data_IF_815175279481
#
_entry.id   IF_815175279481
#
_cell.length_a   1.000
_cell.length_b   1.000
_cell.length_c   1.000
_cell.angle_alpha   90.00
_cell.angle_beta   90.00
_cell.angle_gamma   90.00
#
_symmetry.space_group_name_H-M   'P 1'
#
loop_
_entity.id
_entity.type
_entity.pdbx_description
1 polymer ?
#
# COMPACT_ATOMS: atom_id res chain seq x y z
N UNK A 1 -6.86 0.59 4.27
CA UNK A 1 -7.65 0.46 2.42
C UNK A 1 -8.40 1.57 2.13
N UNK A 2 -7.89 2.53 2.46
CA UNK A 2 -8.57 4.12 2.04
C UNK A 2 -9.36 3.98 0.71
N UNK A 3 -10.59 3.98 0.47
CA UNK A 3 -11.23 4.15 -0.43
C UNK A 3 -12.18 2.59 -0.78
N UNK A 4 -11.65 1.55 -0.58
CA UNK A 4 -11.78 0.31 -0.80
C UNK A 4 -12.74 0.01 0.83
N UNK A 5 -14.02 -0.90 0.55
CA UNK A 5 -14.95 -1.12 1.32
C UNK A 5 -15.51 0.40 1.79
N UNK A 6 -15.47 1.47 1.35
CA UNK A 6 -16.50 2.91 1.79
C UNK A 6 -16.88 3.41 0.04
N UNK A 7 -18.36 3.58 0.91
CA UNK A 7 -18.96 4.61 -0.37
C UNK A 7 -18.34 5.52 -1.02
N UNK A 8 -17.88 5.53 -2.33
CA UNK A 8 -17.74 6.85 -3.33
C UNK A 8 -17.83 7.93 -2.63
N UNK A 9 -16.86 8.96 -3.35
CA UNK A 9 -17.24 10.56 -2.99
C UNK A 9 -18.52 10.57 -4.18
N UNK A 10 -19.36 11.82 -3.53
CA UNK A 10 -20.09 11.94 -4.09
C UNK A 10 -21.05 13.26 -3.84
N UNK A 11 -21.09 14.45 -4.74
CA UNK A 11 -21.04 15.17 -4.66
C UNK A 11 -22.25 16.34 -3.78
N UNK A 12 -23.89 15.41 -4.05
CA UNK A 12 -24.71 15.57 -2.75
C UNK A 12 -24.18 14.91 -1.27
N UNK A 13 -23.53 13.66 -1.28
CA UNK A 13 -23.67 12.84 -0.37
C UNK A 13 -22.22 12.90 -0.10
N UNK A 14 -22.25 13.46 1.33
CA UNK A 14 -20.56 12.97 2.01
C UNK A 14 -20.33 11.97 2.17
N UNK A 15 -18.93 11.41 2.53
CA UNK A 15 -18.59 10.19 2.76
C UNK A 15 -17.47 10.10 3.63
N UNK A 16 -17.07 8.89 4.35
CA UNK A 16 -16.11 8.57 4.91
C UNK A 16 -14.66 9.10 4.06
N UNK A 17 -15.11 8.80 2.71
CA UNK A 17 -13.63 9.00 1.78
C UNK A 17 -13.52 10.66 1.70
N UNK A 18 -14.49 11.59 2.18
CA UNK A 18 -15.01 12.60 1.37
C UNK A 18 -14.29 13.39 3.37
N UNK A 19 -14.75 12.82 3.81
CA UNK A 19 -14.38 13.18 5.19
C UNK A 19 -12.42 12.95 5.70
N UNK A 20 -12.30 12.05 5.21
CA UNK A 20 -11.31 11.16 5.53
C UNK A 20 -9.75 12.02 4.67
N UNK A 21 -10.25 12.66 3.36
CA UNK A 21 -9.57 13.80 2.28
C UNK A 21 -9.05 14.91 3.20
N UNK A 22 -10.56 15.60 3.69
CA UNK A 22 -10.34 16.80 4.38
C UNK A 22 -9.66 16.62 6.06
N UNK A 23 -9.78 16.02 6.68
CA UNK A 23 -9.66 15.93 8.09
C UNK A 23 -8.28 15.36 8.62
N UNK A 24 -7.37 17.00 8.37
CA UNK A 24 -5.79 17.02 8.69
C UNK A 24 -5.04 16.10 9.70
N UNK A 25 -5.60 15.61 10.82
CA UNK A 25 -5.07 14.56 11.82
C UNK A 25 -5.04 13.40 11.33
N UNK A 26 -6.12 13.30 10.43
CA UNK A 26 -6.01 11.53 9.71
C UNK A 26 -5.21 11.17 8.51
N UNK A 27 -4.13 9.93 8.66
CA UNK A 27 -3.47 9.59 8.06
C UNK A 27 -4.60 8.09 7.21
N UNK A 28 -4.14 8.61 5.37
CA UNK A 28 -4.60 7.69 4.75
C UNK A 28 -3.62 6.83 4.54
N UNK A 29 -4.28 5.29 4.59
CA UNK A 29 -3.56 4.26 4.75
C UNK A 29 -3.84 3.54 3.04
N UNK A 30 -3.34 3.70 1.80
CA UNK A 30 -3.52 3.64 0.56
C UNK A 30 -3.23 2.40 0.32
N UNK A 31 -3.57 1.28 -0.39
CA UNK A 31 -3.20 0.21 -1.31
C UNK A 31 -3.02 0.39 -3.26
N UNK A 32 -1.24 0.28 -3.24
CA UNK A 32 -1.27 1.12 -4.49
C UNK A 32 -0.58 -0.24 -5.26
N UNK A 33 -1.15 -1.36 -5.50
CA UNK A 33 -0.85 -2.69 -5.99
C UNK A 33 -1.55 -2.35 -7.36
N UNK A 34 -2.13 -1.39 -8.29
CA UNK A 34 -2.87 -1.49 -9.44
C UNK A 34 -4.11 -2.13 -9.67
N UNK A 35 -4.63 -3.06 -8.77
CA UNK A 35 -5.77 -3.61 -8.19
C UNK A 35 -7.03 -2.63 -7.63
N UNK A 36 -6.49 -2.27 -6.11
CA UNK A 36 -7.44 -1.30 -5.42
C UNK A 36 -7.32 -0.01 -5.47
N UNK A 37 -6.41 0.18 -6.27
CA UNK A 37 -6.87 1.97 -6.52
C UNK A 37 -5.83 2.32 -7.91
N UNK A 38 -6.62 2.76 -8.54
CA UNK A 38 -6.09 3.68 -9.88
C UNK A 38 -5.50 4.53 -9.78
N UNK A 39 -4.28 5.35 -10.03
CA UNK A 39 -3.39 6.54 -10.51
C UNK A 39 -3.70 7.24 -10.39
N UNK A 40 -4.77 7.39 -11.06
CA UNK A 40 -5.47 9.34 -10.90
C UNK A 40 -5.98 9.16 -9.17
N UNK A 41 -6.73 8.20 -8.63
CA UNK A 41 -7.25 8.64 -7.37
C UNK A 41 -5.89 8.57 -6.47
N UNK A 42 -4.87 7.65 -6.68
CA UNK A 42 -3.31 7.97 -5.95
C UNK A 42 -3.13 9.68 -5.80
N UNK A 43 -2.74 10.11 -6.95
CA UNK A 43 -2.70 11.42 -7.11
C UNK A 43 -3.47 12.19 -6.34
N UNK A 44 -4.87 12.08 -6.66
CA UNK A 44 -5.75 12.93 -5.74
C UNK A 44 -5.65 12.86 -4.41
N UNK A 45 -5.48 11.55 -3.37
CA UNK A 45 -5.80 11.58 -2.31
C UNK A 45 -4.10 12.34 -1.85
N UNK A 46 -3.04 11.56 -2.56
CA UNK A 46 -1.53 12.67 -1.79
C UNK A 46 -1.67 14.25 -2.44
N UNK A 47 -2.71 14.52 -3.14
CA UNK A 47 -2.97 15.98 -2.90
C UNK A 47 -3.67 17.04 -2.22
N UNK A 48 -4.42 16.07 -1.66
CA UNK A 48 -4.96 16.42 -1.12
C UNK A 48 -4.85 15.99 0.61
N UNK A 49 -4.06 15.10 0.68
CA UNK A 49 -3.79 15.00 2.24
C UNK A 49 -2.04 15.32 2.20
N UNK A 50 -1.18 15.67 1.26
CA UNK A 50 0.13 16.06 1.06
C UNK A 50 0.88 14.23 1.54
N UNK A 51 2.13 14.49 0.86
CA UNK A 51 2.96 13.19 1.36
C UNK A 51 3.22 12.95 2.79
N UNK A 52 3.02 13.39 3.84
CA UNK A 52 3.33 13.12 5.14
C UNK A 52 2.00 12.71 5.96
N UNK A 53 0.86 12.43 5.27
CA UNK A 53 -0.15 11.74 5.57
C UNK A 53 -0.45 10.91 4.51
N UNK A 54 -0.04 10.03 4.09
CA UNK A 54 -0.55 9.24 3.49
C UNK A 54 0.58 7.70 3.93
N UNK A 55 0.29 6.75 3.36
CA UNK A 55 0.92 5.80 4.60
C UNK A 55 0.47 4.79 2.93
N UNK A 56 1.71 4.05 2.63
CA UNK A 56 1.81 2.98 1.56
C UNK A 56 1.55 1.44 2.68
N UNK A 57 0.24 0.89 2.22
CA UNK A 57 0.28 -0.61 3.11
C UNK A 57 -0.11 -1.69 1.40
N UNK A 58 -0.10 -3.26 1.57
CA UNK A 58 -0.31 -3.76 0.95
C UNK A 58 -1.48 -4.49 1.24
N UNK A 59 -1.97 -4.66 2.71
CA UNK A 59 -3.40 -5.45 2.37
C UNK A 59 -3.45 -6.76 2.31
N UNK A 60 -2.10 -7.82 2.55
CA UNK A 60 -1.66 -8.67 2.17
C UNK A 60 -2.07 -10.04 2.66
N UNK A 61 -2.88 -10.97 1.64
CA UNK A 61 -3.20 -11.91 1.94
C UNK A 61 -2.12 -13.16 2.05
N UNK A 62 -2.47 -14.18 2.66
CA UNK A 62 -1.56 -15.29 2.80
C UNK A 62 -1.22 -15.79 1.31
N UNK A 63 -1.62 -15.38 0.31
CA UNK A 63 -0.84 -15.78 -1.44
C UNK A 63 0.05 -14.90 -1.69
N UNK A 64 -0.03 -13.87 -0.81
CA UNK A 64 1.66 -12.67 -1.54
C UNK A 64 2.60 -13.59 -1.71
N UNK A 65 3.42 -13.33 -3.10
CA UNK A 65 4.69 -13.96 -3.30
C UNK A 65 4.63 -15.52 -3.82
N UNK A 66 3.07 -16.01 -3.84
CA UNK A 66 2.66 -17.61 -3.84
C UNK A 66 2.55 -17.60 -5.51
N UNK A 67 2.49 -18.66 -5.99
CA UNK A 67 1.88 -18.97 -7.48
C UNK A 67 0.54 -18.74 -7.76
N UNK A 68 0.23 -18.72 -8.79
CA UNK A 68 -1.24 -18.76 -9.01
C UNK A 68 -2.17 -19.98 -8.93
N UNK A 69 -3.21 -19.24 -8.30
CA UNK A 69 -3.67 -20.76 -7.81
C UNK A 69 -5.14 -20.44 -7.06
N UNK A 70 -5.77 -21.61 -6.35
CA UNK A 70 -6.38 -21.53 -5.02
C UNK A 70 -6.25 -21.26 -3.89
N UNK A 71 -6.46 -20.29 -2.60
CA UNK A 71 -6.43 -20.30 -1.84
C UNK A 71 -7.60 -19.91 -0.71
N UNK A 72 -7.18 -19.72 0.55
CA UNK A 72 -8.14 -19.62 1.46
C UNK A 72 -7.78 -18.37 1.90
N UNK A 73 -9.06 -17.41 2.70
CA UNK A 73 -9.02 -15.98 3.76
C UNK A 73 -9.88 -16.15 4.16
N UNK A 74 -9.67 -16.59 5.92
CA UNK A 74 -10.87 -16.55 6.81
C UNK A 74 -12.34 -17.61 6.19
N UNK A 75 -11.88 -19.01 5.84
CA UNK A 75 -12.76 -19.64 5.62
C UNK A 75 -13.32 -19.43 4.38
N UNK A 76 -12.90 -18.89 3.55
CA UNK A 76 -13.73 -18.05 2.08
C UNK A 76 -12.52 -18.46 0.59
N UNK A 77 -13.01 -19.01 -0.15
CA UNK A 77 -11.91 -19.87 -1.27
C UNK A 77 -11.93 -18.21 -2.02
N UNK A 78 -10.68 -18.28 -2.36
CA UNK A 78 -9.86 -17.22 -3.27
C UNK A 78 -9.07 -17.62 -4.22
N UNK A 79 -9.36 -17.35 -5.46
CA UNK A 79 -8.80 -17.79 -6.79
C UNK A 79 -7.71 -16.72 -7.07
N UNK A 80 -6.67 -16.63 -7.00
CA UNK A 80 -5.11 -15.64 -7.69
C UNK A 80 -4.96 -16.11 -8.57
N UNK A 81 -4.91 -14.99 -9.69
CA UNK A 81 -4.51 -15.23 -11.10
C UNK A 81 -4.05 -13.54 -11.73
N UNK A 82 -3.35 -13.72 -12.32
CA UNK A 82 -2.78 -12.15 -13.02
C UNK A 82 -2.51 -11.43 -12.31
N UNK A 83 -1.97 -11.51 -10.83
CA UNK A 83 -1.45 -10.64 -10.15
C UNK A 83 -2.99 -9.91 -9.17
N UNK A 84 -3.89 -10.65 -9.22
CA UNK A 84 -4.94 -10.48 -8.78
C UNK A 84 -5.63 -10.92 -7.70
N UNK A 85 -6.01 -11.06 -6.27
CA UNK A 85 -7.12 -12.03 -5.60
C UNK A 85 -8.32 -11.87 -5.23
N UNK A 86 -9.18 -12.79 -5.78
CA UNK A 86 -10.89 -12.95 -5.86
C UNK A 86 -11.56 -13.79 -5.60
N UNK A 87 -12.40 -13.67 -4.00
CA UNK A 87 -13.65 -14.68 -3.69
C UNK A 87 -14.06 -15.43 -4.86
N UNK A 88 -14.08 -16.62 -4.79
CA UNK A 88 -13.74 -17.52 -5.97
C UNK A 88 -15.38 -18.20 -6.45
N UNK A 89 -16.21 -17.68 -5.00
CA UNK A 89 -17.63 -18.14 -5.17
C UNK A 89 -18.49 -17.23 -5.26
N UNK A 90 -18.01 -15.80 -5.40
CA UNK A 90 -18.46 -15.02 -5.92
C UNK A 90 -18.56 -13.99 -7.27
N UNK A 91 -19.86 -14.24 -8.16
CA UNK A 91 -19.52 -13.73 -9.32
C UNK A 91 -19.01 -12.52 -9.71
N UNK A 92 -17.98 -12.09 -10.69
CA UNK A 92 -17.63 -11.06 -10.92
C UNK A 92 -18.45 -10.32 -11.48
N UNK A 93 -19.50 -8.96 -10.69
CA UNK A 93 -20.22 -8.28 -11.02
C UNK A 93 -19.30 -7.03 -11.55
N UNK A 94 -19.16 -6.67 -13.03
CA UNK A 94 -18.94 -5.66 -13.90
C UNK A 94 -19.24 -4.07 -13.44
N UNK A 95 -20.33 -4.21 -12.82
CA UNK A 95 -21.05 -3.02 -12.11
C UNK A 95 -20.51 -2.58 -11.54
N UNK A 96 -19.66 -3.38 -10.24
CA UNK A 96 -19.25 -3.37 -9.15
C UNK A 96 -17.73 -3.27 -9.54
N UNK A 97 -17.21 -2.31 -9.87
CA UNK A 97 -15.99 -2.19 -9.79
C UNK A 97 -14.40 -3.19 -8.86
N UNK A 98 -15.37 -3.34 -7.91
CA UNK A 98 -14.11 -3.77 -6.78
C UNK A 98 -15.15 -5.05 -6.24
N UNK A 99 -16.34 -5.78 -6.82
CA UNK A 99 -17.17 -6.29 -6.06
C UNK A 99 -16.51 -7.40 -5.21
N UNK A 100 -15.52 -8.08 -5.61
CA UNK A 100 -15.35 -9.85 -5.13
C UNK A 100 -13.19 -9.94 -4.81
N UNK A 101 -12.48 -8.67 -5.06
CA UNK A 101 -11.48 -8.65 -4.36
C UNK A 101 -11.29 -9.11 -3.11
N UNK A 102 -10.18 -9.74 -2.41
CA UNK A 102 -10.14 -10.64 -1.25
C UNK A 102 -8.26 -10.05 -1.36
N UNK A 103 -8.02 -9.15 -0.60
CA UNK A 103 -7.18 -8.60 0.20
C UNK A 103 -6.07 -8.41 -1.22
N UNK A 104 -4.60 -8.17 -1.07
CA UNK A 104 -3.63 -7.96 -2.41
C UNK A 104 -2.90 -9.25 -2.31
N UNK A 105 -1.99 -9.44 -3.44
CA UNK A 105 -1.19 -10.30 -3.75
C UNK A 105 0.54 -9.50 -3.76
N UNK A 106 0.02 -8.45 -3.97
CA UNK A 106 1.24 -7.75 -4.67
C UNK A 106 2.06 -7.55 -3.28
N UNK A 107 3.95 -7.59 -3.49
CA UNK A 107 4.79 -7.58 -2.85
C UNK A 107 5.04 -5.67 -2.81
N UNK A 108 5.04 -5.13 -1.14
CA UNK A 108 5.42 -4.16 -0.46
C UNK A 108 6.51 -3.24 -1.56
N UNK A 109 7.49 -3.60 -1.89
CA UNK A 109 8.15 -2.97 -3.13
C UNK A 109 7.27 -2.46 -4.55
N UNK A 110 6.84 -3.22 -4.64
CA UNK A 110 6.05 -3.15 -5.93
C UNK A 110 4.58 -1.91 -5.57
N UNK A 111 4.06 -2.14 -4.62
CA UNK A 111 2.89 -0.80 -4.41
C UNK A 111 3.88 0.27 -4.35
N UNK A 112 5.23 0.16 -3.30
CA UNK A 112 6.07 1.20 -3.33
C UNK A 112 6.93 1.92 -5.08
N UNK A 113 6.93 1.36 -5.61
CA UNK A 113 7.07 1.86 -6.50
C UNK A 113 6.04 1.87 -7.26
N UNK A 114 5.03 1.65 -7.36
CA UNK A 114 3.52 2.04 -8.07
C UNK A 114 3.07 3.40 -7.41
N UNK A 115 3.02 3.84 -6.58
CA UNK A 115 3.00 5.25 -6.06
C UNK A 115 4.06 5.58 -5.92
N UNK A 116 5.53 5.90 -6.40
CA UNK A 116 6.22 6.22 -6.63
C UNK A 116 5.76 6.97 -8.27
N UNK A 117 5.80 6.10 -9.16
CA UNK A 117 5.31 5.98 -10.41
C UNK A 117 4.00 7.24 -10.93
N UNK A 118 3.11 6.30 -9.96
CA UNK A 118 1.86 7.30 -10.01
C UNK A 118 1.76 8.48 -9.15
N UNK A 119 2.49 8.97 -8.57
CA UNK A 119 2.60 10.63 -7.46
C UNK A 119 3.00 11.35 -8.22
N UNK A 120 4.55 11.09 -9.04
CA UNK A 120 5.59 11.75 -9.81
C UNK A 120 6.21 12.46 -8.51
N UNK A 121 6.52 12.17 -7.10
CA UNK A 121 7.22 12.62 -6.34
C UNK A 121 8.56 12.50 -6.11
N UNK A 122 9.49 13.47 -5.56
CA UNK A 122 10.95 13.34 -5.53
C UNK A 122 11.13 11.58 -4.52
N UNK A 123 11.86 11.14 -4.85
CA UNK A 123 11.74 9.78 -4.11
C UNK A 123 12.34 9.90 -2.58
N UNK A 124 13.12 11.44 -2.03
CA UNK A 124 13.01 11.59 -0.36
C UNK A 124 11.58 12.07 -0.13
N UNK A 125 10.55 12.59 -0.76
CA UNK A 125 9.60 12.51 -0.17
C UNK A 125 8.80 11.32 -0.65
N UNK A 126 8.38 10.74 -1.57
CA UNK A 126 7.51 9.21 -1.83
C UNK A 126 7.87 8.38 -0.28
N UNK A 127 9.15 8.08 -0.16
CA UNK A 127 9.62 7.42 0.89
C UNK A 127 9.06 7.71 2.19
N UNK A 128 8.76 8.80 2.62
CA UNK A 128 7.82 8.89 4.21
C UNK A 128 6.63 8.03 4.13
N UNK A 129 6.20 8.02 2.82
CA UNK A 129 4.98 6.78 2.81
C UNK A 129 5.25 5.47 3.09
N UNK A 130 6.27 4.68 2.77
CA UNK A 130 6.70 4.30 3.59
C UNK A 130 7.92 3.17 4.16
N UNK A 131 7.74 4.65 5.17
CA UNK A 131 8.24 4.05 6.90
C UNK A 131 7.92 5.22 7.54
N UNK A 132 8.42 6.75 7.42
CA UNK A 132 8.59 7.70 8.34
C UNK A 132 7.27 7.93 8.83
N UNK A 133 6.33 7.75 7.20
CA UNK A 133 4.70 8.19 8.22
C UNK A 133 4.08 7.32 8.98
N UNK A 134 4.51 5.59 9.12
CA UNK A 134 4.04 4.47 9.72
C UNK A 134 4.69 4.81 10.85
N UNK A 135 5.92 4.96 11.31
CA UNK A 135 6.51 5.10 12.61
C UNK A 135 6.12 6.29 13.27
N UNK A 136 5.87 7.44 12.81
CA UNK A 136 5.44 8.45 13.42
C UNK A 136 3.88 7.99 13.64
N UNK A 137 2.85 7.59 13.23
CA UNK A 137 1.67 7.24 13.28
C UNK A 137 1.54 6.14 14.73
N UNK A 138 2.52 5.30 15.00
CA UNK A 138 2.73 4.33 15.63
C UNK A 138 3.16 4.58 17.16
N UNK A 139 3.66 6.17 17.25
CA UNK A 139 4.80 6.43 17.85
C UNK A 139 5.83 5.75 17.98
N UNK A 140 6.85 5.48 17.36
CA UNK A 140 8.20 4.81 16.80
C UNK A 140 8.71 5.45 17.02
N UNK A 141 9.37 5.82 17.69
CA UNK A 141 10.75 7.37 17.43
C UNK A 141 11.86 6.60 17.19
N UNK A 142 12.63 5.82 17.27
CA UNK A 142 14.12 4.89 17.04
C UNK A 142 13.89 4.31 15.78
N UNK A 143 13.19 4.63 14.92
CA UNK A 143 13.00 4.07 13.16
C UNK A 143 12.38 5.38 12.37
N UNK A 144 12.20 4.43 10.84
CA UNK A 144 11.48 4.97 9.60
C UNK A 144 12.13 5.86 9.40
N UNK A 145 13.07 6.35 9.64
CA UNK A 145 14.67 7.91 8.95
C UNK A 145 16.04 7.50 9.01
N UNK A 146 16.58 7.54 8.68
CA UNK A 146 18.15 7.60 8.19
C UNK A 146 18.64 8.66 9.09
N UNK A 147 19.11 8.67 10.13
CA UNK A 147 19.05 9.99 11.16
C UNK A 147 20.34 8.94 12.32
N UNK A 148 21.09 9.95 12.88
CA UNK A 148 22.06 9.38 13.79
C UNK A 148 21.36 8.91 14.92
N UNK A 149 21.60 7.63 15.87
CA UNK A 149 21.03 7.55 17.14
C UNK A 149 19.76 6.51 16.94
N UNK A 150 19.45 6.00 15.84
CA UNK A 150 18.20 6.01 15.34
C UNK A 150 18.51 4.19 14.82
N UNK A 151 17.48 3.24 14.69
CA UNK A 151 17.39 1.79 14.50
C UNK A 151 18.25 1.66 13.06
N UNK A 152 19.29 1.21 12.62
CA UNK A 152 19.30 1.05 11.04
C UNK A 152 18.82 -0.01 10.20
N UNK A 153 17.50 -0.21 10.72
CA UNK A 153 16.50 -0.83 9.54
C UNK A 153 16.67 0.05 8.22
N UNK A 154 17.27 -0.67 7.41
CA UNK A 154 17.45 -0.30 6.06
C UNK A 154 17.44 -0.92 4.75
N UNK A 155 17.18 -0.92 3.77
CA UNK A 155 16.61 -1.68 2.27
C UNK A 155 17.20 -0.89 1.21
N UNK A 156 18.00 -2.03 1.11
CA UNK A 156 18.88 -0.66 -0.21
C UNK A 156 18.40 -1.50 -1.87
N UNK A 157 17.70 -0.41 -2.32
CA UNK A 157 17.01 -0.68 -3.90
C UNK A 157 17.64 -0.21 -4.78
N UNK A 158 17.51 -0.94 -5.75
CA UNK A 158 18.47 -0.84 -7.28
C UNK A 158 17.51 0.49 -7.88
N UNK A 159 17.85 0.81 -9.35
CA UNK A 159 17.03 1.99 -9.87
C UNK A 159 15.54 1.56 -10.01
N UNK A 160 15.40 0.42 -9.83
CA UNK A 160 13.97 0.05 -10.54
C UNK A 160 12.82 0.02 -9.18
N UNK A 161 13.60 0.33 -8.28
CA UNK A 161 13.20 0.41 -6.39
C UNK A 161 12.84 -1.37 -6.21
N UNK A 162 13.25 -2.06 -6.55
CA UNK A 162 13.97 -3.66 -6.69
C UNK A 162 14.72 -3.91 -5.41
N UNK A 163 13.92 -4.03 -3.93
CA UNK A 163 14.83 -4.88 -3.29
C UNK A 163 16.79 -5.54 -3.88
N UNK A 164 17.65 -5.29 -3.07
CA UNK A 164 19.30 -5.44 -3.22
C UNK A 164 19.69 -5.97 -1.87
N UNK A 165 19.30 -5.19 -0.91
CA UNK A 165 19.41 -5.87 0.31
C UNK A 165 18.28 -5.48 1.94
N UNK A 166 18.55 -6.31 2.06
CA UNK A 166 17.77 -5.53 3.79
C UNK A 166 18.81 -5.92 5.00
N UNK A 167 18.90 -4.74 5.63
CA UNK A 167 19.30 -4.62 7.43
C UNK A 167 18.47 -4.76 8.43
N UNK A 168 18.50 -5.63 9.25
CA UNK A 168 17.80 -5.34 10.28
C UNK A 168 18.55 -4.87 11.57
N UNK A 169 18.52 -4.21 12.24
CA UNK A 169 19.45 -3.22 13.77
C UNK A 169 20.62 -3.12 12.92
N UNK A 170 21.19 -2.78 11.71
CA UNK A 170 22.82 -2.92 11.56
C UNK A 170 23.11 -4.09 10.93
N UNK A 171 22.10 -4.99 10.74
CA UNK A 171 23.34 -6.72 10.37
C UNK A 171 22.52 -7.02 8.95
N UNK A 172 23.21 -7.46 8.13
CA UNK A 172 22.46 -7.72 6.99
C UNK A 172 21.51 -9.08 7.41
N UNK A 173 20.36 -9.04 6.74
CA UNK A 173 19.29 -10.09 7.28
C UNK A 173 19.22 -10.63 5.79
N UNK A 174 19.11 -10.11 4.58
CA UNK A 174 18.75 -10.72 3.19
C UNK A 174 19.83 -9.87 2.04
N UNK A 175 20.09 -10.48 1.22
CA UNK A 175 20.69 -10.18 0.10
C UNK A 175 19.75 -11.05 -1.38
N UNK A 176 19.91 -9.94 -1.95
CA UNK A 176 19.80 -10.45 -3.74
C UNK A 176 21.29 -11.20 -4.33
N UNK A 177 20.83 -12.29 -4.64
CA UNK A 177 21.92 -12.93 -5.31
C UNK A 177 22.37 -12.43 -6.87
#
# INVERSE_FOLDING_TARGET
HFCNAMVPIHHLRPSMVTGGLLADDVLAEIITDGVHLADPMIRLIVRAKGPDRVMVVTDSMCAAGCPDGLYELGGLRVRVADGCARLADVPNDPARLVSNVAGSVALYHQCFRRYVQATGLPLHEAVKAASYNQCRSLGIPDRGELAPGKIADIVLLDADLTPRATFVGGRLAWSAR
#
